data_IF_990574735027
#
_entry.id   IF_990574735027
#
_cell.length_a   1.000
_cell.length_b   1.000
_cell.length_c   1.000
_cell.angle_alpha   90.00
_cell.angle_beta   90.00
_cell.angle_gamma   90.00
#
_symmetry.space_group_name_H-M   'P 1'
#
loop_
_entity.id
_entity.type
_entity.pdbx_description
1 polymer ?
#
# COMPACT_ATOMS: atom_id res chain seq x y z
N UNK A 1 7.65 -25.96 7.99
CA UNK A 1 7.90 -25.26 7.46
C UNK A 1 8.67 -24.94 6.34
N UNK A 2 8.62 -24.42 5.44
CA UNK A 2 9.79 -24.26 4.20
C UNK A 2 10.50 -23.02 4.77
N UNK A 3 11.85 -23.33 4.49
CA UNK A 3 12.41 -22.18 4.52
C UNK A 3 12.53 -21.16 3.77
N UNK A 4 12.82 -19.79 4.01
CA UNK A 4 12.68 -18.50 3.06
C UNK A 4 14.17 -18.48 2.51
N UNK A 5 14.13 -18.60 1.24
CA UNK A 5 15.34 -18.67 0.62
C UNK A 5 15.75 -17.11 0.74
N UNK A 6 17.22 -16.85 -0.14
CA UNK A 6 18.13 -15.97 0.33
C UNK A 6 16.99 -14.34 -0.35
N UNK A 7 16.34 -15.10 -1.41
CA UNK A 7 16.01 -13.52 -1.78
C UNK A 7 14.63 -13.38 -0.84
N UNK A 8 13.75 -14.01 -0.94
CA UNK A 8 12.90 -13.87 0.08
C UNK A 8 13.15 -13.06 1.29
N UNK A 9 14.06 -13.71 1.83
CA UNK A 9 14.35 -12.84 3.56
C UNK A 9 14.31 -11.30 2.94
N UNK A 10 15.16 -11.02 1.65
CA UNK A 10 15.80 -9.43 1.17
C UNK A 10 14.31 -9.01 1.01
N UNK A 11 13.60 -9.71 -0.08
CA UNK A 11 12.30 -9.00 -0.17
C UNK A 11 11.39 -8.64 1.07
N UNK A 12 11.37 -9.27 2.18
CA UNK A 12 10.61 -9.37 3.25
C UNK A 12 11.18 -7.94 3.79
N UNK A 13 12.31 -8.01 4.13
CA UNK A 13 13.01 -7.05 4.58
C UNK A 13 13.19 -5.49 3.96
N UNK A 14 12.52 -5.42 2.63
CA UNK A 14 12.63 -4.61 1.93
C UNK A 14 11.02 -3.85 2.23
N UNK A 15 10.28 -4.79 2.43
CA UNK A 15 8.86 -4.56 2.54
C UNK A 15 8.47 -4.31 3.83
N UNK A 16 9.00 -4.12 4.98
CA UNK A 16 9.14 -3.95 6.12
C UNK A 16 9.86 -2.32 6.21
N UNK A 17 10.91 -2.42 5.49
CA UNK A 17 11.37 -1.11 5.27
C UNK A 17 10.67 -0.03 4.70
N UNK A 18 10.10 -0.51 3.85
CA UNK A 18 8.92 0.21 2.85
C UNK A 18 7.65 0.53 4.28
N UNK A 19 7.26 -0.29 4.95
CA UNK A 19 6.02 0.11 6.02
C UNK A 19 6.41 1.34 7.39
N UNK A 20 7.87 0.98 7.20
CA UNK A 20 8.76 2.14 8.42
C UNK A 20 8.74 3.44 7.87
N UNK A 21 8.83 3.22 6.40
CA UNK A 21 8.94 4.41 6.10
C UNK A 21 7.78 5.54 6.02
N UNK A 22 6.66 4.60 5.30
CA UNK A 22 4.97 5.23 5.05
C UNK A 22 4.62 5.76 6.69
N UNK A 23 5.03 4.85 7.71
CA UNK A 23 4.56 5.44 9.14
C UNK A 23 5.06 6.57 9.74
N UNK A 24 6.29 6.57 8.84
CA UNK A 24 7.23 7.72 9.26
C UNK A 24 6.64 8.79 8.48
N UNK A 25 6.17 9.05 7.58
CA UNK A 25 5.33 10.04 6.22
C UNK A 25 4.38 10.06 6.93
N UNK A 26 3.04 9.48 7.77
CA UNK A 26 2.15 9.63 8.70
C UNK A 26 2.43 10.30 9.91
N UNK A 27 3.37 9.93 10.52
CA UNK A 27 3.92 10.97 11.62
C UNK A 27 4.33 12.15 11.85
N UNK A 28 4.98 12.33 10.59
CA UNK A 28 5.18 13.69 10.48
C UNK A 28 4.17 14.39 9.84
N UNK A 29 3.48 13.82 9.33
CA UNK A 29 2.23 14.73 8.62
C UNK A 29 1.70 15.02 10.23
N UNK A 30 0.85 13.88 10.71
CA UNK A 30 0.00 14.44 12.06
C UNK A 30 1.15 15.11 12.47
N UNK A 31 2.33 15.21 13.29
CA UNK A 31 2.95 16.29 13.60
C UNK A 31 3.04 17.44 13.53
N UNK A 32 2.80 17.63 11.75
CA UNK A 32 2.92 19.34 11.47
C UNK A 32 1.61 19.79 11.17
N UNK A 33 0.41 18.93 11.28
CA UNK A 33 -1.13 19.22 11.22
C UNK A 33 -1.38 19.40 12.23
N UNK A 34 -1.07 18.82 13.50
CA UNK A 34 -1.46 19.34 14.40
C UNK A 34 -1.89 20.68 14.77
N UNK A 35 -0.87 21.25 15.32
CA UNK A 35 -0.48 22.56 15.48
C UNK A 35 -1.58 23.77 14.57
N UNK A 36 -1.48 23.28 13.36
CA UNK A 36 -2.95 24.18 12.54
C UNK A 36 -4.39 23.80 12.62
N UNK A 37 -4.35 22.41 13.35
CA UNK A 37 -5.49 22.26 13.92
C UNK A 37 -6.30 22.56 14.95
N UNK A 38 -5.04 22.84 16.10
CA UNK A 38 -5.42 23.47 17.47
C UNK A 38 -5.74 25.10 16.90
N UNK A 39 -5.06 25.72 16.03
CA UNK A 39 -4.94 27.22 15.84
C UNK A 39 -6.47 27.21 15.01
N UNK A 40 -6.50 26.38 14.58
CA UNK A 40 -7.58 26.13 14.01
C UNK A 40 -9.71 26.21 14.57
N UNK A 41 -9.04 25.66 15.30
CA UNK A 41 -10.46 25.10 16.45
C UNK A 41 -10.46 26.13 17.53
N UNK A 42 -9.61 27.36 17.58
CA UNK A 42 -9.46 28.17 18.98
C UNK A 42 -10.37 29.87 18.70
N UNK A 43 -10.99 29.43 17.36
CA UNK A 43 -11.75 30.89 17.27
C UNK A 43 -13.12 30.89 17.24
N UNK A 44 -13.79 31.22 18.20
CA UNK A 44 -15.04 31.52 18.41
C UNK A 44 -15.17 30.79 19.53
N UNK A 45 -16.07 30.81 20.40
CA UNK A 45 -17.02 30.30 21.91
C UNK A 45 -18.08 29.67 21.17
N UNK A 46 -18.44 29.85 20.26
CA UNK A 46 -20.06 29.21 19.21
C UNK A 46 -20.02 27.88 18.82
N UNK A 47 -18.63 27.29 18.81
CA UNK A 47 -18.43 25.46 18.54
C UNK A 47 -18.56 25.60 17.27
N UNK A 48 -18.83 26.38 16.15
CA UNK A 48 -19.35 26.82 14.96
C UNK A 48 -18.00 26.69 14.21
N UNK A 49 -17.75 25.09 13.33
CA UNK A 49 -16.98 25.57 12.59
C UNK A 49 -17.05 26.51 11.36
N UNK A 50 -15.44 27.57 11.25
CA UNK A 50 -15.32 28.63 10.40
C UNK A 50 -14.44 28.20 10.12
N UNK A 51 -14.38 27.95 8.54
CA UNK A 51 -12.81 27.96 7.48
C UNK A 51 -11.72 29.28 7.44
N UNK A 52 -10.80 28.70 7.75
CA UNK A 52 -9.77 29.31 7.42
C UNK A 52 -8.60 29.16 6.41
N UNK A 53 -9.28 30.21 5.28
CA UNK A 53 -8.19 29.79 4.20
C UNK A 53 -7.06 29.36 4.33
N UNK A 54 -6.06 30.25 4.85
CA UNK A 54 -4.78 30.34 5.80
C UNK A 54 -4.33 28.83 6.08
N UNK A 55 -5.15 28.45 6.79
CA UNK A 55 -4.76 27.46 7.38
C UNK A 55 -5.11 26.10 6.69
N UNK A 56 -6.52 26.03 6.14
CA UNK A 56 -6.67 25.12 4.89
C UNK A 56 -5.24 25.42 4.36
N UNK A 57 -4.89 26.35 3.43
CA UNK A 57 -3.83 25.93 2.06
C UNK A 57 -2.62 25.38 2.99
N UNK A 58 -2.76 25.63 4.32
CA UNK A 58 -1.23 25.26 5.25
C UNK A 58 -1.49 23.64 4.70
N UNK A 59 -2.57 22.77 4.95
CA UNK A 59 -3.01 21.56 5.11
C UNK A 59 -2.93 20.58 4.03
N UNK A 60 -3.84 21.93 3.04
CA UNK A 60 -2.81 20.98 2.00
C UNK A 60 -1.79 20.54 1.41
N UNK A 61 -0.84 21.95 1.36
CA UNK A 61 0.39 21.62 1.20
C UNK A 61 1.38 20.24 1.74
N UNK A 62 0.74 20.42 3.05
CA UNK A 62 0.63 18.65 3.89
C UNK A 62 0.50 18.00 3.05
N UNK A 63 -0.18 18.06 2.97
CA UNK A 63 -1.39 16.96 2.24
C UNK A 63 -0.15 16.32 0.68
N UNK A 64 0.23 17.26 -0.08
CA UNK A 64 0.85 17.62 -1.06
C UNK A 64 2.29 16.66 -1.09
N UNK A 65 2.83 16.89 0.30
CA UNK A 65 4.05 16.62 0.64
C UNK A 65 3.58 14.99 0.72
N UNK A 66 2.74 14.86 1.58
CA UNK A 66 2.42 13.85 2.34
C UNK A 66 2.40 12.56 0.53
N UNK A 67 0.88 12.89 -0.02
CA UNK A 67 1.44 12.32 -1.39
C UNK A 67 2.82 12.17 -1.67
N UNK A 68 3.27 13.52 -2.20
CA UNK A 68 4.96 12.87 -2.91
C UNK A 68 5.40 11.86 -2.14
N UNK A 69 5.81 12.30 -1.00
CA UNK A 69 6.39 11.21 0.34
C UNK A 69 5.73 9.83 -0.40
N UNK A 70 5.12 9.40 -0.14
CA UNK A 70 4.01 8.21 -0.42
C UNK A 70 4.40 7.80 -1.63
N UNK A 71 4.19 8.97 -3.17
CA UNK A 71 4.37 8.03 -4.18
C UNK A 71 5.69 7.48 -4.46
N UNK A 72 6.66 8.35 -3.80
CA UNK A 72 7.98 8.14 -4.32
C UNK A 72 8.83 6.98 -3.43
N UNK A 73 8.05 6.51 -2.32
CA UNK A 73 7.99 5.55 -1.43
C UNK A 73 7.93 4.05 -2.30
N UNK A 74 6.52 4.40 -2.61
CA UNK A 74 5.95 2.97 -3.48
C UNK A 74 7.22 2.93 -4.67
N UNK A 75 7.18 3.89 -5.54
CA UNK A 75 8.17 3.61 -6.80
C UNK A 75 9.46 3.52 -6.56
N UNK A 76 9.94 3.56 -5.60
CA UNK A 76 11.40 3.52 -5.70
C UNK A 76 11.27 1.95 -5.03
N UNK A 77 10.34 1.70 -4.12
CA UNK A 77 10.55 0.02 -3.31
C UNK A 77 9.77 -0.90 -4.73
N UNK A 78 9.14 -0.13 -5.57
CA UNK A 78 8.73 -0.79 -6.56
C UNK A 78 10.15 -1.56 -7.49
N UNK A 79 10.86 0.08 -7.73
CA UNK A 79 12.13 -0.34 -8.45
C UNK A 79 13.02 -1.12 -7.74
N UNK A 80 13.31 -1.22 -6.66
CA UNK A 80 14.51 -2.23 -5.41
C UNK A 80 13.85 -3.25 -5.89
N UNK A 81 12.73 -3.81 -5.62
CA UNK A 81 12.29 -5.33 -5.48
C UNK A 81 12.40 -5.66 -7.09
N UNK A 82 12.21 -4.50 -7.88
CA UNK A 82 12.50 -5.13 -9.34
C UNK A 82 14.22 -5.68 -9.76
N UNK A 83 14.36 -4.91 -9.11
CA UNK A 83 15.81 -5.40 -9.34
C UNK A 83 17.05 -6.43 -8.66
N UNK A 84 15.93 -6.56 -7.47
CA UNK A 84 16.11 -7.70 -6.78
C UNK A 84 15.42 -9.25 -6.98
N UNK A 85 14.26 -9.26 -7.97
CA UNK A 85 13.95 -10.26 -8.48
C UNK A 85 14.83 -10.62 -10.20
N UNK A 86 15.59 -9.82 -10.85
CA UNK A 86 16.31 -9.73 -11.91
C UNK A 86 18.03 -10.50 -11.30
N UNK A 87 18.07 -10.02 -10.06
CA UNK A 87 19.09 -10.60 -9.65
C UNK A 87 19.15 -12.10 -8.92
N UNK A 88 17.85 -13.07 -8.68
CA UNK A 88 17.56 -13.62 -8.22
C UNK A 88 17.48 -14.65 -10.00
N UNK A 89 16.80 -14.01 -10.79
CA UNK A 89 17.15 -14.60 -12.09
C UNK A 89 18.42 -14.93 -12.08
N UNK A 90 19.08 -14.27 -12.48
CA UNK A 90 20.91 -13.85 -12.63
C UNK A 90 21.28 -14.64 -12.03
N UNK A 91 21.68 -15.40 -11.16
CA UNK A 91 21.73 -16.24 -9.88
C UNK A 91 21.44 -17.56 -10.61
N UNK A 92 20.31 -17.79 -10.73
CA UNK A 92 19.27 -19.16 -11.40
C UNK A 92 20.16 -19.19 -12.58
N UNK A 93 20.14 -18.15 -13.76
CA UNK A 93 20.66 -18.30 -14.95
C UNK A 93 22.44 -19.01 -15.02
N UNK A 94 23.48 -18.33 -14.14
CA UNK A 94 24.56 -18.42 -13.45
C UNK A 94 24.76 -19.70 -13.50
N UNK A 95 24.13 -20.50 -12.30
CA UNK A 95 23.73 -21.76 -12.01
C UNK A 95 23.47 -22.64 -12.82
N UNK A 96 22.82 -22.28 -13.53
CA UNK A 96 22.51 -23.38 -14.84
C UNK A 96 23.32 -23.47 -16.19
N UNK A 97 23.71 -22.07 -16.16
CA UNK A 97 25.40 -22.40 -17.54
C UNK A 97 26.28 -22.62 -17.00
N UNK A 98 26.67 -22.52 -15.62
CA UNK A 98 28.50 -22.35 -15.45
C UNK A 98 29.26 -23.57 -16.12
N UNK A 99 28.30 -24.27 -16.55
CA UNK A 99 29.80 -25.54 -17.20
C UNK A 99 28.78 -25.73 -18.91
N UNK A 100 28.53 -24.61 -19.55
CA UNK A 100 27.90 -24.90 -20.75
C UNK A 100 28.72 -23.56 -21.81
N UNK A 101 28.98 -24.28 -22.90
CA UNK A 101 29.73 -22.86 -23.68
C UNK A 101 28.32 -22.37 -24.12
N UNK A 102 28.41 -21.26 -23.81
CA UNK A 102 27.03 -21.01 -24.86
C UNK A 102 27.32 -19.58 -25.82
N UNK A 103 26.93 -19.01 -26.95
CA UNK A 103 27.28 -18.28 -27.78
C UNK A 103 26.70 -16.77 -26.66
N UNK A 104 27.46 -15.46 -27.23
CA UNK A 104 27.90 -14.11 -26.37
C UNK A 104 25.92 -13.92 -26.51
N UNK A 105 25.42 -14.24 -28.04
CA UNK A 105 24.06 -13.51 -27.99
C UNK A 105 23.09 -14.24 -27.32
N UNK A 106 23.37 -16.05 -26.49
CA UNK A 106 22.47 -16.13 -25.89
C UNK A 106 22.27 -16.20 -24.08
N UNK A 107 23.93 -15.58 -24.03
CA UNK A 107 24.04 -14.88 -23.02
C UNK A 107 23.43 -13.61 -22.57
N UNK A 108 23.21 -12.70 -23.37
CA UNK A 108 22.68 -11.56 -23.60
C UNK A 108 21.74 -11.58 -23.53
N UNK A 109 20.71 -12.26 -24.17
CA UNK A 109 19.35 -12.79 -23.92
C UNK A 109 19.27 -13.03 -22.33
N UNK A 110 19.51 -14.31 -22.24
CA UNK A 110 19.59 -15.03 -20.47
C UNK A 110 19.61 -13.88 -19.49
N UNK A 111 20.41 -12.79 -19.71
CA UNK A 111 20.35 -11.67 -18.57
C UNK A 111 20.05 -10.45 -18.76
N UNK A 112 19.35 -10.27 -19.97
CA UNK A 112 18.26 -8.93 -20.36
C UNK A 112 17.55 -8.50 -19.51
N UNK A 113 17.40 -7.43 -18.90
CA UNK A 113 16.56 -6.61 -17.88
C UNK A 113 15.44 -6.38 -18.54
N UNK A 114 14.37 -6.32 -18.48
CA UNK A 114 13.10 -5.90 -19.18
C UNK A 114 12.95 -4.31 -18.97
N UNK A 115 13.79 -3.29 -18.69
CA UNK A 115 13.40 -1.78 -18.37
C UNK A 115 12.19 -1.57 -18.90
N UNK A 116 11.76 -1.41 -19.83
CA UNK A 116 10.36 -1.23 -20.52
C UNK A 116 8.93 -1.90 -19.46
N UNK A 117 9.26 -3.31 -19.23
CA UNK A 117 8.17 -3.78 -18.50
C UNK A 117 8.41 -3.13 -16.77
N UNK A 118 9.15 -2.63 -16.52
CA UNK A 118 9.38 -1.59 -15.35
C UNK A 118 8.62 -0.28 -15.19
N UNK A 119 9.11 -0.13 -16.77
CA UNK A 119 8.64 1.35 -16.74
C UNK A 119 6.98 1.39 -16.86
N UNK A 120 6.37 0.17 -18.02
CA UNK A 120 5.16 -0.21 -17.87
C UNK A 120 4.28 -0.56 -16.40
N UNK A 121 4.78 -1.08 -15.83
CA UNK A 121 4.61 -1.41 -14.45
C UNK A 121 4.01 -0.24 -13.54
N UNK A 122 5.71 0.76 -13.94
CA UNK A 122 5.22 2.21 -12.59
C UNK A 122 3.88 3.07 -13.35
N UNK A 123 3.76 3.17 -14.80
CA UNK A 123 2.50 3.84 -15.24
C UNK A 123 1.35 3.25 -15.78
N UNK A 124 1.22 1.75 -15.25
CA UNK A 124 -0.01 1.18 -15.38
C UNK A 124 -1.35 1.75 -14.74
N UNK A 125 -2.53 1.41 -15.15
CA UNK A 125 -3.46 1.86 -14.78
C UNK A 125 -3.93 0.72 -13.74
N UNK A 126 -5.36 0.50 -13.21
CA UNK A 126 -5.19 -0.33 -12.85
C UNK A 126 -6.74 -0.66 -13.22
N UNK A 127 -7.93 -1.65 -12.66
CA UNK A 127 -9.72 -1.61 -13.52
C UNK A 127 -10.03 -0.55 -13.39
N UNK A 128 -10.22 0.58 -12.58
CA UNK A 128 -10.53 1.88 -12.37
C UNK A 128 -10.25 3.20 -12.82
N UNK A 129 -9.04 2.74 -14.35
CA UNK A 129 -8.09 3.57 -14.80
C UNK A 129 -7.22 4.82 -13.74
N UNK A 130 -7.17 4.19 -12.42
CA UNK A 130 -5.74 5.29 -11.59
C UNK A 130 -4.28 4.36 -11.53
N UNK A 131 -4.04 5.58 -11.79
CA UNK A 131 -1.98 5.16 -11.71
C UNK A 131 -1.75 5.11 -10.15
N UNK A 132 -0.62 4.23 -9.65
CA UNK A 132 0.13 4.43 -8.05
C UNK A 132 -0.30 5.82 -7.89
N UNK A 133 0.11 7.08 -8.47
CA UNK A 133 -0.24 8.44 -8.12
C UNK A 133 -1.48 8.43 -8.03
N UNK A 134 -2.63 8.67 -8.98
CA UNK A 134 -3.78 8.51 -8.83
C UNK A 134 -4.49 7.77 -7.27
N UNK A 135 -4.01 6.56 -7.05
CA UNK A 135 -4.12 6.15 -5.75
C UNK A 135 -4.04 6.51 -4.34
N UNK A 136 -2.73 7.01 -4.75
CA UNK A 136 -2.19 8.04 -3.35
C UNK A 136 -3.23 9.26 -3.21
N UNK A 137 -3.42 10.10 -4.53
CA UNK A 137 -4.31 10.92 -4.13
C UNK A 137 -5.71 10.62 -3.37
N UNK A 138 -6.32 9.69 -3.50
CA UNK A 138 -7.50 8.87 -2.95
C UNK A 138 -7.13 8.67 -1.41
N UNK A 139 -6.09 8.38 -1.33
CA UNK A 139 -5.40 8.16 0.47
C UNK A 139 -5.61 9.62 1.02
N UNK A 140 -4.78 10.43 0.23
CA UNK A 140 -4.31 11.95 1.28
C UNK A 140 -5.48 12.79 0.85
N UNK A 141 -6.25 12.50 -0.01
CA UNK A 141 -8.10 13.21 -0.01
C UNK A 141 -9.03 12.64 1.11
N UNK A 142 -9.14 11.11 1.03
CA UNK A 142 -9.78 10.88 2.34
C UNK A 142 -8.86 10.82 3.85
N UNK A 143 -7.71 11.33 3.72
CA UNK A 143 -6.78 12.00 5.02
C UNK A 143 -7.75 13.26 5.76
N UNK A 144 -7.51 14.44 4.64
CA UNK A 144 -8.22 15.59 4.78
C UNK A 144 -10.10 15.20 4.78
N UNK A 145 -10.39 14.79 4.37
CA UNK A 145 -12.44 13.97 4.90
C UNK A 145 -11.71 13.99 6.21
N UNK A 146 -11.19 12.94 6.60
CA UNK A 146 -10.64 12.55 8.03
C UNK A 146 -10.74 13.39 9.14
N UNK A 147 -9.58 14.35 8.76
CA UNK A 147 -9.60 15.53 9.69
C UNK A 147 -10.54 16.21 9.70
N UNK A 148 -11.57 16.70 8.64
CA UNK A 148 -12.52 18.06 8.83
C UNK A 148 -13.59 17.39 9.12
N UNK A 149 -13.89 15.81 9.17
CA UNK A 149 -14.86 15.69 10.05
C UNK A 149 -14.69 15.40 11.25
N UNK A 150 -13.35 14.66 12.01
CA UNK A 150 -12.98 15.11 13.19
C UNK A 150 -13.30 16.33 13.73
N UNK A 151 -12.88 17.25 13.18
CA UNK A 151 -12.53 18.54 13.57
C UNK A 151 -14.03 19.10 13.95
N UNK A 152 -14.94 18.67 12.72
CA UNK A 152 -16.57 18.94 13.20
C UNK A 152 -17.04 18.28 14.55
N UNK A 153 -16.94 16.84 14.18
CA UNK A 153 -17.47 16.00 15.42
C UNK A 153 -16.76 16.54 16.82
N UNK A 154 -15.63 16.95 17.14
CA UNK A 154 -15.00 17.03 17.95
C UNK A 154 -15.59 18.67 18.73
N UNK A 155 -15.46 19.66 17.84
CA UNK A 155 -16.25 20.73 17.91
C UNK A 155 -17.60 20.93 18.59
N UNK A 156 -18.80 19.80 17.79
CA UNK A 156 -20.11 19.60 18.36
C UNK A 156 -20.46 18.80 19.39
N UNK A 157 -19.32 18.28 19.62
CA UNK A 157 -19.27 17.64 21.15
C UNK A 157 -18.38 18.25 21.94
N UNK A 158 -18.12 19.74 21.92
CA UNK A 158 -17.47 20.34 23.03
C UNK A 158 -16.17 19.68 23.42
N UNK A 159 -15.77 19.42 22.60
CA UNK A 159 -13.93 18.75 23.14
C UNK A 159 -13.17 19.93 22.97
N UNK A 160 -12.03 19.84 24.35
CA UNK A 160 -10.70 21.21 23.72
C UNK A 160 -10.13 20.68 22.32
N UNK A 161 -10.02 21.81 21.78
CA UNK A 161 -9.28 21.84 20.77
C UNK A 161 -7.57 21.06 20.47
N UNK A 162 -6.99 21.00 22.44
CA UNK A 162 -5.67 20.40 22.10
C UNK A 162 -5.95 18.80 22.42
N UNK A 163 -7.21 18.09 22.72
CA UNK A 163 -7.53 16.68 22.78
C UNK A 163 -7.96 16.37 21.22
N UNK A 164 -8.57 17.05 20.51
CA UNK A 164 -8.60 17.23 19.00
C UNK A 164 -7.63 16.78 18.55
N UNK A 165 -6.41 17.42 18.39
CA UNK A 165 -5.14 17.64 17.84
C UNK A 165 -4.45 16.35 18.21
N UNK A 166 -4.78 15.72 19.23
CA UNK A 166 -3.91 14.52 20.42
C UNK A 166 -4.59 13.08 19.61
N UNK A 167 -6.27 13.29 19.20
CA UNK A 167 -6.68 12.34 18.78
C UNK A 167 -6.85 11.88 17.20
N UNK A 168 -6.33 13.03 16.63
CA UNK A 168 -6.34 13.21 14.98
C UNK A 168 -5.19 11.95 14.96
N UNK A 169 -3.79 11.84 15.53
CA UNK A 169 -3.20 11.09 15.71
C UNK A 169 -3.27 9.59 15.80
N UNK A 170 -4.05 9.20 16.60
CA UNK A 170 -4.92 8.42 16.68
C UNK A 170 -5.70 8.00 15.31
N UNK A 171 -6.56 9.06 15.06
CA UNK A 171 -7.36 8.60 14.09
C UNK A 171 -6.79 7.86 12.30
N UNK A 172 -5.58 8.99 12.12
CA UNK A 172 -4.64 7.92 10.54
C UNK A 172 -4.09 6.60 10.87
N UNK A 173 -3.85 6.15 12.16
CA UNK A 173 -3.63 5.27 12.63
C UNK A 173 -4.63 4.29 13.44
N UNK A 174 -5.74 4.35 13.95
CA UNK A 174 -6.37 3.54 14.35
C UNK A 174 -7.37 4.17 14.70
N UNK A 175 -8.12 4.11 13.67
CA UNK A 175 -9.54 5.30 13.69
C UNK A 175 -10.89 4.61 14.44
N UNK A 176 -10.54 2.86 14.84
CA UNK A 176 -11.31 2.51 15.61
C UNK A 176 -11.06 2.57 17.01
N UNK A 177 -10.49 3.03 17.09
CA UNK A 177 -10.03 3.31 19.25
C UNK A 177 -10.96 4.89 19.52
N UNK A 178 -11.13 5.26 19.99
CA UNK A 178 -11.54 6.49 21.10
C UNK A 178 -12.72 7.78 20.79
N UNK A 179 -12.56 8.01 19.38
CA UNK A 179 -13.50 9.03 19.48
C UNK A 179 -14.54 8.87 18.71
N UNK A 180 -14.40 8.02 18.11
CA UNK A 180 -15.94 7.00 17.38
C UNK A 180 -16.58 6.60 18.48
N UNK A 181 -16.27 6.43 19.40
CA UNK A 181 -16.90 5.95 20.57
C UNK A 181 -17.97 6.98 21.66
N UNK A 182 -19.10 6.83 21.72
CA UNK A 182 -19.96 8.28 22.76
C UNK A 182 -20.54 7.19 23.87
N UNK A 183 -20.55 7.32 24.71
CA UNK A 183 -21.27 7.22 25.82
C UNK A 183 -23.06 7.25 25.76
N UNK A 184 -23.79 6.00 25.65
CA UNK A 184 -24.84 6.09 25.20
C UNK A 184 -25.91 6.47 27.17
N UNK A 185 -26.91 6.32 27.17
CA UNK A 185 -28.02 6.83 28.26
C UNK A 185 -27.23 5.78 29.52
N UNK A 186 -26.94 4.44 29.18
CA UNK A 186 -26.24 3.48 30.37
C UNK A 186 -24.93 3.38 30.36
N UNK A 187 -24.30 4.96 29.47
CA UNK A 187 -22.70 4.31 30.27
C UNK A 187 -21.72 3.83 29.16
N UNK A 188 -22.34 3.20 28.35
CA UNK A 188 -21.85 2.22 27.54
C UNK A 188 -20.98 2.61 26.35
N UNK A 189 -19.50 2.46 25.77
CA UNK A 189 -19.39 2.73 24.48
C UNK A 189 -19.87 2.45 23.55
N UNK A 190 -20.68 3.14 22.77
CA UNK A 190 -21.15 2.75 21.67
C UNK A 190 -20.65 3.68 20.19
N UNK A 191 -20.87 3.22 18.79
CA UNK A 191 -20.28 4.17 17.74
C UNK A 191 -21.31 5.42 17.84
N UNK A 192 -20.40 6.62 17.41
CA UNK A 192 -21.31 8.21 17.19
C UNK A 192 -22.20 7.81 15.96
N UNK A 193 -23.14 8.75 15.94
CA UNK A 193 -23.99 8.39 14.87
C UNK A 193 -23.32 9.31 13.73
N UNK A 194 -22.74 9.66 13.62
CA UNK A 194 -21.52 10.02 12.24
C UNK A 194 -21.19 9.06 11.70
N UNK A 195 -19.99 8.53 12.64
CA UNK A 195 -18.91 7.24 12.28
C UNK A 195 -20.27 5.33 12.27
N UNK A 196 -21.29 5.78 12.43
CA UNK A 196 -22.18 4.43 12.06
C UNK A 196 -22.86 5.02 10.46
N UNK A 197 -22.32 5.88 10.32
CA UNK A 197 -22.97 6.76 8.94
C UNK A 197 -21.93 6.60 8.08
N UNK A 198 -20.94 6.34 8.47
CA UNK A 198 -19.41 6.44 7.62
C UNK A 198 -19.36 5.38 6.78
N UNK A 199 -19.21 5.16 5.24
CA UNK A 199 -18.83 4.06 4.71
C UNK A 199 -17.91 4.26 3.21
N UNK A 200 -16.36 4.19 4.02
CA UNK A 200 -15.32 4.29 3.01
C UNK A 200 -15.76 3.58 1.65
N UNK A 201 -16.49 2.26 1.51
CA UNK A 201 -16.50 1.36 0.44
C UNK A 201 -16.03 0.15 0.55
N UNK A 202 -16.45 -0.36 0.06
CA UNK A 202 -15.68 -2.45 0.39
C UNK A 202 -14.79 -2.14 -0.20
N UNK A 203 -13.45 -3.12 0.63
CA UNK A 203 -12.57 -3.00 0.33
C UNK A 203 -11.92 -2.04 0.79
N UNK A 204 -11.91 -0.99 1.07
CA UNK A 204 -11.23 0.26 1.47
C UNK A 204 -10.90 0.48 3.15
N UNK A 205 -9.98 0.31 4.02
CA UNK A 205 -9.58 1.02 5.47
C UNK A 205 -10.42 2.52 5.51
N UNK A 206 -10.93 2.09 6.65
CA UNK A 206 -11.55 3.65 7.57
C UNK A 206 -10.02 4.49 7.75
N UNK A 207 -8.86 3.83 7.67
CA UNK A 207 -7.50 4.52 7.90
C UNK A 207 -6.70 4.87 6.30
N UNK A 208 -6.08 5.90 6.75
CA UNK A 208 -5.68 6.19 5.23
C UNK A 208 -4.23 5.34 5.31
N UNK A 209 -3.26 5.35 6.66
CA UNK A 209 -2.58 5.06 6.86
C UNK A 209 -2.24 3.24 6.20
N UNK A 210 -3.44 2.43 6.66
CA UNK A 210 -3.83 1.24 6.58
C UNK A 210 -4.02 1.17 4.69
N UNK A 211 -4.71 2.02 3.84
CA UNK A 211 -4.57 1.63 2.83
C UNK A 211 -3.18 2.14 1.93
N UNK A 212 -2.75 3.10 2.82
CA UNK A 212 -1.30 2.99 2.18
C UNK A 212 -0.41 1.73 2.33
N UNK A 213 -0.45 1.48 3.09
CA UNK A 213 0.49 0.19 3.98
C UNK A 213 -0.17 -1.15 2.49
N UNK A 214 -1.24 -1.02 2.41
CA UNK A 214 -2.13 -1.97 1.28
C UNK A 214 -1.44 -1.40 -0.06
N UNK A 215 -1.62 -0.33 -0.66
CA UNK A 215 -1.21 0.09 -1.87
C UNK A 215 0.16 -0.72 -2.09
N UNK A 216 0.92 -0.09 -1.17
CA UNK A 216 2.75 -0.24 -1.18
C UNK A 216 2.71 -1.89 -1.08
N UNK A 217 2.28 -2.73 -0.03
CA UNK A 217 2.78 -3.92 -0.43
C UNK A 217 1.97 -4.77 -1.72
N UNK A 218 0.93 -4.25 -2.13
CA UNK A 218 0.34 -4.97 -3.72
C UNK A 218 1.56 -4.55 -4.14
N UNK A 219 1.73 -2.97 -4.66
CA UNK A 219 2.31 -2.53 -6.28
C UNK A 219 4.19 -3.53 -5.76
N UNK A 220 4.63 -3.59 -4.49
CA UNK A 220 5.99 -4.20 -4.27
C UNK A 220 5.76 -5.65 -4.55
N UNK A 221 4.88 -6.46 -4.18
CA UNK A 221 4.40 -7.85 -4.67
C UNK A 221 4.19 -8.04 -6.22
N UNK A 222 3.27 -6.66 -6.91
CA UNK A 222 3.51 -7.48 -8.17
C UNK A 222 4.71 -6.92 -8.67
N UNK A 223 5.66 -5.81 -8.15
CA UNK A 223 6.67 -5.89 -8.98
C UNK A 223 7.92 -6.82 -8.76
N UNK A 224 7.79 -7.66 -7.75
CA UNK A 224 8.99 -8.62 -7.53
C UNK A 224 8.36 -10.13 -8.18
N UNK A 225 7.12 -10.29 -7.93
CA UNK A 225 6.47 -11.30 -9.20
C UNK A 225 5.84 -11.22 -10.63
N UNK A 226 6.11 -10.03 -11.26
CA UNK A 226 6.33 -9.79 -12.45
C UNK A 226 7.68 -9.55 -12.91
N UNK A 227 9.03 -9.23 -12.27
CA UNK A 227 10.17 -9.31 -12.75
C UNK A 227 10.79 -11.16 -12.62
N UNK A 228 10.09 -11.41 -11.87
CA UNK A 228 10.24 -13.16 -12.08
C UNK A 228 9.31 -13.34 -13.14
N UNK A 229 8.45 -13.46 -13.49
CA UNK A 229 7.91 -13.53 -14.68
C UNK A 229 8.54 -12.94 -15.97
N UNK A 230 8.97 -12.22 -16.34
CA UNK A 230 9.86 -11.51 -17.25
C UNK A 230 11.05 -11.98 -17.71
N UNK A 231 11.54 -12.68 -16.81
CA UNK A 231 12.75 -12.78 -16.17
C UNK A 231 12.84 -14.58 -16.88
N UNK A 232 11.63 -15.10 -16.50
CA UNK A 232 11.31 -16.91 -16.86
C UNK A 232 10.54 -16.66 -18.43
N UNK A 233 10.50 -16.07 -18.99
CA UNK A 233 9.51 -15.82 -20.12
C UNK A 233 10.94 -16.10 -21.28
N UNK A 234 12.14 -15.41 -20.97
CA UNK A 234 13.95 -16.02 -21.66
C UNK A 234 14.24 -17.14 -21.30
N UNK A 235 13.88 -17.09 -20.84
CA UNK A 235 14.80 -18.67 -20.39
C UNK A 235 13.91 -19.97 -20.78
N UNK A 236 14.57 -20.38 -21.81
CA UNK A 236 14.13 -21.36 -22.90
C UNK A 236 14.37 -22.77 -22.06
N UNK A 237 14.72 -22.99 -20.92
CA UNK A 237 15.36 -23.91 -19.94
C UNK A 237 13.75 -24.34 -18.81
N UNK A 238 13.28 -23.33 -18.84
CA UNK A 238 12.10 -23.00 -17.98
C UNK A 238 10.79 -23.71 -18.38
N UNK A 239 10.29 -24.64 -18.49
CA UNK A 239 8.98 -25.06 -19.21
C UNK A 239 7.65 -25.12 -18.75
N UNK A 240 7.64 -24.83 -17.26
CA UNK A 240 6.73 -24.61 -16.45
C UNK A 240 6.86 -23.96 -14.79
N UNK A 241 5.94 -23.62 -13.43
CA UNK A 241 5.92 -23.30 -12.72
C UNK A 241 5.28 -23.63 -12.16
N UNK A 242 5.22 -24.01 -11.05
CA UNK A 242 4.21 -24.56 -9.91
C UNK A 242 3.45 -23.48 -9.15
N UNK A 243 2.15 -23.19 -8.70
CA UNK A 243 1.66 -22.36 -8.12
C UNK A 243 1.49 -22.84 -6.42
N UNK A 244 2.26 -22.68 -5.37
CA UNK A 244 2.20 -22.80 -4.47
C UNK A 244 1.21 -22.38 -3.63
N UNK A 245 -0.10 -22.23 -2.73
CA UNK A 245 -0.85 -22.05 -1.62
C UNK A 245 0.02 -21.20 -1.13
N UNK A 246 -0.18 -19.93 -0.54
CA UNK A 246 0.25 -19.11 0.96
C UNK A 246 0.05 -20.18 1.51
N UNK A 247 0.36 -20.29 2.99
CA UNK A 247 -0.24 -20.76 4.42
C UNK A 247 -1.06 -19.61 4.57
N UNK A 248 -1.87 -19.35 4.89
CA UNK A 248 -2.43 -18.43 5.73
C UNK A 248 -3.59 -18.99 6.85
N UNK A 249 -4.17 -18.06 7.69
CA UNK A 249 -4.97 -18.31 8.77
C UNK A 249 -6.58 -18.28 7.91
N UNK A 250 -6.69 -17.57 6.69
CA UNK A 250 -8.23 -17.87 6.34
C UNK A 250 -7.93 -19.30 5.59
N UNK A 251 -9.66 -19.27 5.93
CA UNK A 251 -10.14 -20.91 5.10
C UNK A 251 -10.07 -20.87 3.69
N UNK A 252 -10.62 -21.77 3.56
CA UNK A 252 -10.30 -22.58 2.15
C UNK A 252 -11.03 -21.24 1.01
N UNK A 253 -10.04 -21.08 0.05
CA UNK A 253 -10.45 -20.75 -1.03
C UNK A 253 -10.95 -21.04 -2.30
N UNK A 254 -11.62 -20.74 -3.10
CA UNK A 254 -11.74 -21.86 -3.87
C UNK A 254 -10.63 -21.24 -5.42
N UNK A 255 -10.98 -20.24 -5.27
CA UNK A 255 -10.21 -19.70 -6.77
C UNK A 255 -8.28 -19.81 -6.04
N UNK A 256 -7.99 -20.01 -5.02
CA UNK A 256 -6.54 -19.70 -4.80
C UNK A 256 -6.75 -21.87 -5.01
N UNK A 257 -7.78 -22.79 -4.26
CA UNK A 257 -8.24 -24.12 -4.19
C UNK A 257 -7.42 -24.66 -6.02
N UNK A 258 -8.49 -24.06 -6.84
CA UNK A 258 -8.81 -24.54 -8.17
C UNK A 258 -7.03 -24.01 -8.70
N UNK A 259 -6.47 -22.83 -8.59
CA UNK A 259 -5.39 -22.84 -9.09
C UNK A 259 -3.99 -23.33 -8.67
N UNK A 260 -4.92 -24.23 -7.36
CA UNK A 260 -3.71 -25.52 -7.23
C UNK A 260 -3.98 -26.40 -7.41
N UNK A 261 -4.72 -26.74 -7.79
CA UNK A 261 -5.11 -27.71 -8.51
C UNK A 261 -5.02 -28.02 -9.73
N UNK A 262 -4.54 -26.92 -10.27
CA UNK A 262 -4.48 -26.88 -11.73
C UNK A 262 -2.95 -27.91 -11.86
N UNK A 263 -2.33 -27.98 -11.47
CA UNK A 263 -0.99 -28.72 -11.41
C UNK A 263 0.04 -27.64 -12.14
N UNK A 264 0.84 -28.36 -12.83
CA UNK A 264 2.08 -27.55 -13.49
C UNK A 264 2.09 -26.72 -14.66
N UNK A 265 1.79 -25.52 -13.87
CA UNK A 265 0.86 -24.66 -15.58
C UNK A 265 2.11 -24.34 -16.64
N UNK A 266 1.89 -25.09 -17.62
CA UNK A 266 2.96 -25.15 -18.75
C UNK A 266 3.13 -23.44 -18.95
N UNK A 267 3.83 -23.29 -19.71
CA UNK A 267 4.61 -21.79 -19.64
C UNK A 267 3.97 -21.01 -20.98
N UNK A 268 2.51 -20.95 -20.63
CA UNK A 268 1.40 -20.16 -21.62
C UNK A 268 1.67 -18.52 -22.11
N UNK A 269 2.48 -18.74 -23.60
CA UNK A 269 2.36 -17.35 -24.21
C UNK A 269 1.72 -16.10 -24.07
N UNK A 270 0.52 -16.12 -22.99
CA UNK A 270 -0.75 -15.44 -23.56
C UNK A 270 -1.52 -15.52 -21.35
N UNK A 271 -0.63 -15.23 -20.57
CA UNK A 271 -1.17 -15.30 -19.55
C UNK A 271 -1.61 -13.76 -19.43
N UNK A 272 -2.26 -13.09 -19.91
CA UNK A 272 -3.04 -11.59 -19.03
C UNK A 272 -3.67 -12.21 -18.03
N UNK A 273 -3.51 -12.65 -16.77
CA UNK A 273 -4.26 -13.10 -15.80
C UNK A 273 -3.93 -12.25 -14.62
N UNK A 274 -4.53 -11.47 -14.73
CA UNK A 274 -4.72 -10.62 -13.53
C UNK A 274 -4.79 -11.31 -12.08
N UNK A 275 -3.42 -11.27 -11.84
CA UNK A 275 -3.31 -11.96 -10.20
C UNK A 275 -4.33 -10.68 -9.17
N UNK A 276 -5.18 -11.40 -8.92
CA UNK A 276 -5.79 -10.59 -7.67
C UNK A 276 -5.16 -11.28 -7.03
N UNK A 277 -4.83 -9.32 -5.92
CA UNK A 277 -3.68 -9.48 -4.71
C UNK A 277 -4.99 -10.65 -3.58
N UNK A 278 -4.63 -12.15 -3.38
CA UNK A 278 -4.64 -12.48 -1.86
C UNK A 278 -4.18 -11.54 -0.81
N UNK A 279 -4.86 -10.77 -0.69
CA UNK A 279 -4.85 -9.82 0.90
C UNK A 279 -4.22 -10.67 2.01
N UNK A 280 -2.69 -10.46 2.52
CA UNK A 280 -2.57 -10.61 3.03
C UNK A 280 -2.99 -9.90 4.83
#
# INVERSE_FOLDING_TARGET
MKELSFHERQFLQRLFRQQGSIKYSFDEFVRRVGPLLAKWSDHGGDRVWIGNATIERQIERLLDDLHTQLVSNISNTVTDVWNLGNRKADELVTGYIKDMAISTTLREKLFSRNADALNTLLKRKDEFGKTISSRVWDITDGAMDNLEYYLSSGLSSGRPSALISQDIRQLLNEPNRRFRRVRDANGKLVLSQPMKDYHPGQGVYRSSYKNALRLAATETNKAFRTADYERWQKMDFVTGYEVERSPSNHGPCPVCDAXXXXGNTQKISSLRAGIRSASV
#
